data_IF_753703807501
#
_entry.id   IF_753703807501
#
_cell.length_a   1.000
_cell.length_b   1.000
_cell.length_c   1.000
_cell.angle_alpha   90.00
_cell.angle_beta   90.00
_cell.angle_gamma   90.00
#
_symmetry.space_group_name_H-M   'P 1'
#
loop_
_entity.id
_entity.type
_entity.pdbx_description
1 polymer ?
#
# COMPACT_ATOMS: atom_id res chain seq x y z
N UNK A 1 -6.86 8.42 8.90
CA UNK A 1 -6.23 9.72 9.20
C UNK A 1 -7.52 10.62 8.93
N UNK A 2 -8.60 10.58 8.76
CA UNK A 2 -9.55 11.24 8.43
C UNK A 2 -9.97 12.20 9.56
N UNK A 3 -9.51 11.80 10.93
CA UNK A 3 -9.60 12.65 12.32
C UNK A 3 -8.51 13.11 12.43
N UNK A 4 -7.40 12.69 11.39
CA UNK A 4 -6.34 13.98 11.50
C UNK A 4 -6.02 15.05 11.10
N UNK A 5 -5.82 16.19 12.14
CA UNK A 5 -5.75 17.43 10.73
C UNK A 5 -4.57 17.49 10.24
N UNK A 6 -4.97 17.85 9.12
CA UNK A 6 -3.89 18.12 8.01
C UNK A 6 -1.96 18.52 8.75
N UNK A 7 -1.98 19.27 9.10
CA UNK A 7 -0.86 19.71 9.98
C UNK A 7 0.19 18.80 10.35
N UNK A 8 -0.92 18.26 11.41
CA UNK A 8 -0.20 16.85 11.82
C UNK A 8 -0.18 15.38 11.68
N UNK A 9 -0.79 15.46 10.39
CA UNK A 9 -0.70 14.15 9.84
C UNK A 9 0.79 13.51 9.42
N UNK A 10 1.64 14.46 9.16
CA UNK A 10 3.16 13.84 9.04
C UNK A 10 3.48 12.99 10.49
N UNK A 11 3.05 13.99 11.08
CA UNK A 11 3.82 13.37 12.61
C UNK A 11 3.20 12.39 13.18
N UNK A 12 1.45 12.14 12.88
CA UNK A 12 1.43 10.42 13.14
C UNK A 12 1.34 9.35 12.71
N UNK A 13 1.52 9.93 10.75
CA UNK A 13 2.35 8.82 10.36
C UNK A 13 3.56 8.33 11.00
N UNK A 14 4.25 9.45 11.12
CA UNK A 14 5.84 9.31 11.91
C UNK A 14 5.40 8.24 13.15
N UNK A 15 4.80 8.18 13.82
CA UNK A 15 4.40 7.92 14.92
C UNK A 15 4.19 6.27 14.85
N UNK A 16 3.05 6.41 14.52
CA UNK A 16 1.94 4.85 13.68
C UNK A 16 3.37 3.74 13.04
N UNK A 17 4.43 4.65 12.27
CA UNK A 17 5.05 4.12 11.76
C UNK A 17 5.73 2.71 12.51
N UNK A 18 6.21 3.28 13.77
CA UNK A 18 6.75 2.57 15.08
C UNK A 18 6.14 1.52 15.26
N UNK A 19 4.68 1.62 15.56
CA UNK A 19 3.88 0.10 15.26
C UNK A 19 4.17 -0.80 14.65
N UNK A 20 3.79 -0.39 13.22
CA UNK A 20 3.68 -1.12 12.17
C UNK A 20 5.12 -1.93 11.48
N UNK A 21 6.26 -1.12 12.03
CA UNK A 21 8.03 -1.67 11.55
C UNK A 21 8.01 -2.01 12.95
N UNK A 22 7.59 -2.52 13.74
CA UNK A 22 7.81 -3.22 15.07
C UNK A 22 8.40 -5.04 14.58
N UNK A 23 9.59 -4.87 15.14
CA UNK A 23 10.29 -6.41 14.75
C UNK A 23 8.74 -7.80 15.76
N UNK A 24 8.34 -7.66 16.73
CA UNK A 24 7.25 -8.55 16.98
C UNK A 24 6.44 -8.06 17.84
N UNK A 25 5.23 -8.65 18.28
CA UNK A 25 3.79 -8.42 18.79
C UNK A 25 4.15 -7.30 19.82
N UNK A 26 4.68 -7.89 20.70
CA UNK A 26 5.05 -7.26 22.08
C UNK A 26 5.78 -6.02 21.51
N UNK A 27 6.63 -5.57 20.75
CA UNK A 27 7.42 -4.54 20.35
C UNK A 27 6.38 -3.57 19.87
N UNK A 28 5.65 -4.27 19.27
CA UNK A 28 4.35 -3.16 18.36
C UNK A 28 3.45 -2.69 19.58
N UNK A 29 3.11 -3.72 20.57
CA UNK A 29 2.04 -3.07 21.39
C UNK A 29 2.46 -2.04 22.81
N UNK A 30 4.23 -2.26 22.94
CA UNK A 30 4.42 -1.25 23.59
C UNK A 30 4.93 0.18 22.59
N UNK A 31 4.76 0.11 21.25
CA UNK A 31 4.88 1.37 20.46
C UNK A 31 3.31 1.71 20.35
N UNK A 32 2.39 0.92 20.53
CA UNK A 32 1.00 1.92 20.48
C UNK A 32 0.96 2.25 21.73
N UNK A 33 1.12 1.87 23.01
CA UNK A 33 0.89 2.03 23.99
C UNK A 33 1.77 3.55 24.17
N UNK A 34 3.15 3.45 23.60
CA UNK A 34 3.68 4.53 23.62
C UNK A 34 3.02 6.10 23.20
N UNK A 35 2.64 6.08 21.45
CA UNK A 35 1.93 6.40 21.06
C UNK A 35 0.31 7.09 21.77
N UNK A 36 0.13 6.25 22.19
CA UNK A 36 -1.37 6.25 22.81
C UNK A 36 -1.33 7.49 23.84
N UNK A 37 -0.30 6.90 24.86
CA UNK A 37 0.73 7.85 26.25
C UNK A 37 1.40 9.33 25.56
N UNK A 38 1.25 9.53 24.08
CA UNK A 38 1.94 10.87 23.46
C UNK A 38 0.78 11.75 23.81
N UNK A 39 1.57 13.39 23.45
CA UNK A 39 0.50 14.22 23.11
C UNK A 39 -0.39 14.59 21.61
N UNK A 40 0.27 13.55 20.74
CA UNK A 40 -0.40 13.09 19.52
C UNK A 40 -1.74 12.02 19.73
N UNK A 41 -1.67 10.87 20.97
CA UNK A 41 -2.54 9.90 21.49
C UNK A 41 -3.45 11.00 21.82
N UNK A 42 -3.47 12.08 22.48
CA UNK A 42 -4.20 12.29 23.95
C UNK A 42 -4.82 13.65 22.46
N UNK A 43 -4.33 13.72 22.06
CA UNK A 43 -4.96 14.60 20.83
C UNK A 43 -6.16 14.27 19.73
N UNK A 44 -5.53 12.83 19.42
CA UNK A 44 -6.80 11.85 18.53
C UNK A 44 -6.69 10.91 19.37
N UNK A 45 -7.56 10.78 20.11
CA UNK A 45 -7.83 9.52 20.60
C UNK A 45 -8.47 8.42 19.91
N UNK A 46 -9.53 8.81 18.83
CA UNK A 46 -9.80 8.00 17.74
C UNK A 46 -8.93 7.24 17.02
N UNK A 47 -7.42 7.77 16.88
CA UNK A 47 -6.96 6.96 16.29
C UNK A 47 -5.92 5.83 17.13
N UNK A 48 -5.99 5.76 18.28
CA UNK A 48 -5.79 5.06 19.19
C UNK A 48 -6.73 4.10 18.91
N UNK A 49 -8.17 4.23 19.68
CA UNK A 49 -9.10 3.21 19.50
C UNK A 49 -9.42 2.35 17.63
N UNK A 50 -8.89 3.43 16.86
CA UNK A 50 -8.96 2.27 15.73
C UNK A 50 -7.66 0.94 15.92
N UNK A 51 -6.73 1.69 16.06
CA UNK A 51 -5.89 0.64 16.03
C UNK A 51 -5.95 -0.14 17.25
N UNK A 52 -6.74 -0.31 18.75
CA UNK A 52 -7.21 -0.92 19.63
C UNK A 52 -8.31 -2.42 18.97
N UNK A 53 -9.38 -1.28 18.16
CA UNK A 53 -9.97 -2.60 17.46
C UNK A 53 -9.85 -3.19 16.17
N UNK A 54 -8.90 -2.38 15.70
CA UNK A 54 -8.41 -3.53 14.25
C UNK A 54 -7.08 -4.42 14.86
N UNK A 55 -6.26 -4.50 16.40
CA UNK A 55 -5.71 -5.34 16.44
C UNK A 55 -5.06 -6.85 16.21
N UNK A 56 -6.25 -7.67 16.87
CA UNK A 56 -6.34 -9.43 15.96
C UNK A 56 -5.80 -9.16 14.70
N UNK A 57 -6.77 -8.09 13.93
CA UNK A 57 -6.52 -7.91 12.46
C UNK A 57 -5.28 -7.69 12.35
N UNK A 58 -4.43 -6.89 12.85
CA UNK A 58 -3.34 -6.53 12.44
C UNK A 58 -2.11 -7.56 12.65
N UNK A 59 -2.16 -8.47 14.25
CA UNK A 59 -1.20 -9.00 14.32
C UNK A 59 -0.42 -10.02 13.21
N UNK A 60 -1.18 -10.74 12.48
CA UNK A 60 -1.03 -11.21 11.28
C UNK A 60 0.33 -11.17 10.58
N UNK A 61 -0.24 -9.37 10.28
CA UNK A 61 0.43 -8.82 9.30
C UNK A 61 2.04 -9.04 9.96
N UNK A 62 2.45 -8.82 11.37
CA UNK A 62 3.96 -8.85 12.45
C UNK A 62 4.82 -9.88 11.64
N UNK A 63 3.42 -11.11 11.17
CA UNK A 63 4.15 -12.43 10.28
C UNK A 63 4.66 -12.17 9.53
N UNK A 64 4.80 -11.26 8.55
CA UNK A 64 5.28 -11.56 7.67
C UNK A 64 6.86 -10.81 7.50
N UNK A 65 7.52 -11.02 6.98
CA UNK A 65 8.91 -10.59 6.62
C UNK A 65 8.80 -8.96 6.48
N UNK A 66 10.49 -8.40 7.50
CA UNK A 66 10.66 -6.80 6.62
C UNK A 66 10.13 -6.26 5.74
N UNK A 67 10.66 -7.08 4.18
CA UNK A 67 10.81 -6.40 3.25
C UNK A 67 9.63 -6.88 2.44
N UNK A 68 8.47 -7.99 2.41
CA UNK A 68 7.22 -7.79 2.39
C UNK A 68 6.18 -7.32 3.52
N UNK A 69 6.81 -6.76 4.71
CA UNK A 69 5.96 -5.86 5.32
C UNK A 69 5.79 -4.35 4.74
N UNK A 70 6.86 -4.13 4.59
CA UNK A 70 7.54 -2.84 3.38
C UNK A 70 6.55 -2.46 1.95
N UNK A 71 6.40 -3.80 1.37
CA UNK A 71 5.73 -3.75 0.10
C UNK A 71 4.40 -3.73 0.22
N UNK A 72 3.95 -4.51 1.66
CA UNK A 72 2.15 -4.21 1.47
C UNK A 72 1.76 -2.56 2.19
N UNK A 73 2.62 -2.30 3.02
CA UNK A 73 2.46 -0.84 4.10
C UNK A 73 2.65 0.32 3.12
N UNK A 74 3.67 0.09 1.73
CA UNK A 74 3.65 1.24 0.44
C UNK A 74 2.73 1.09 -0.29
N UNK A 75 1.82 1.74 0.55
CA UNK A 75 0.07 2.16 -0.01
C UNK A 75 -0.02 2.97 -1.53
N UNK A 76 1.22 3.09 -2.27
CA UNK A 76 1.39 4.03 -3.43
C UNK A 76 0.79 3.20 -4.92
N UNK A 77 0.85 1.92 -4.67
CA UNK A 77 0.22 1.20 -5.49
C UNK A 77 -1.03 1.16 -5.62
N UNK A 78 -1.96 0.89 -5.03
CA UNK A 78 -3.06 0.57 -4.14
C UNK A 78 -4.10 2.30 -4.49
N UNK A 79 -3.04 3.10 -3.56
CA UNK A 79 -3.69 4.42 -4.05
C UNK A 79 -3.31 5.23 -5.08
N UNK A 80 -2.33 4.31 -5.85
CA UNK A 80 -2.32 5.21 -7.19
C UNK A 80 -3.30 4.34 -7.93
N UNK A 81 -3.63 3.75 -7.77
CA UNK A 81 -4.96 2.66 -8.83
C UNK A 81 -5.94 3.62 -8.20
N UNK A 82 -6.47 3.51 -6.97
CA UNK A 82 -7.85 4.03 -6.99
C UNK A 82 -8.00 5.71 -7.04
N UNK A 83 -6.71 6.01 -7.12
CA UNK A 83 -7.15 7.80 -7.77
C UNK A 83 -7.23 7.46 -9.60
N UNK A 84 -6.94 6.82 -10.24
CA UNK A 84 -7.31 6.59 -11.14
C UNK A 84 -8.53 6.39 -11.94
N UNK A 85 -9.19 5.17 -10.84
CA UNK A 85 -10.38 5.04 -10.40
C UNK A 85 -11.25 5.92 -10.31
N UNK A 86 -11.32 6.90 -9.32
CA UNK A 86 -11.90 8.14 -8.84
C UNK A 86 -11.89 8.90 -9.68
N UNK A 87 -10.73 8.77 -10.65
CA UNK A 87 -10.49 10.38 -11.75
C UNK A 87 -11.37 9.80 -12.72
N UNK A 88 -11.59 8.77 -13.29
CA UNK A 88 -12.26 8.54 -14.47
C UNK A 88 -14.18 8.24 -13.54
N UNK A 89 -14.62 7.87 -12.68
CA UNK A 89 -15.62 7.62 -12.16
C UNK A 89 -16.52 9.14 -11.33
N UNK A 90 -15.41 10.27 -11.44
CA UNK A 90 -16.34 11.33 -10.79
C UNK A 90 -17.44 12.53 -11.17
N UNK A 91 -17.19 12.07 -12.98
CA UNK A 91 -18.28 12.74 -13.67
C UNK A 91 -19.12 12.01 -13.97
N UNK A 92 -19.26 10.99 -13.29
CA UNK A 92 -20.39 9.72 -13.45
C UNK A 92 -21.63 10.11 -12.02
N UNK A 93 -22.82 10.38 -11.52
CA UNK A 93 -23.20 10.61 -10.33
C UNK A 93 -23.86 9.34 -10.40
N UNK A 94 -24.52 8.39 -11.34
CA UNK A 94 -25.25 7.55 -11.12
C UNK A 94 -25.09 6.57 -12.63
N UNK A 95 -25.18 5.07 -12.44
CA UNK A 95 -24.88 3.98 -13.13
C UNK A 95 -26.58 3.28 -13.33
N UNK A 96 -26.64 3.19 -14.09
CA UNK A 96 -27.95 2.71 -14.68
C UNK A 96 -28.21 1.10 -14.39
N UNK A 97 -27.13 0.22 -13.82
CA UNK A 97 -26.76 -1.00 -13.51
C UNK A 97 -25.63 -1.22 -12.65
N UNK A 98 -25.74 -2.50 -12.19
CA UNK A 98 -24.35 -2.57 -11.16
C UNK A 98 -23.53 -3.17 -12.47
N UNK A 99 -23.58 -3.47 -13.30
CA UNK A 99 -23.40 -4.32 -14.99
C UNK A 99 -22.56 -3.08 -15.72
N UNK A 100 -23.07 -1.39 -15.83
CA UNK A 100 -22.67 -0.93 -15.93
C UNK A 100 -21.45 -0.13 -15.12
N UNK A 101 -21.84 -0.57 -13.93
CA UNK A 101 -20.64 -0.05 -12.92
C UNK A 101 -19.60 -0.60 -13.36
N UNK A 102 -19.50 -1.80 -13.38
CA UNK A 102 -18.45 -2.98 -13.50
C UNK A 102 -18.08 -2.78 -14.69
N UNK A 103 -18.68 -2.84 -16.13
CA UNK A 103 -17.91 -2.56 -16.71
C UNK A 103 -17.17 -1.24 -17.41
N UNK A 104 -17.36 -0.04 -16.45
CA UNK A 104 -16.71 0.73 -16.64
C UNK A 104 -15.39 0.92 -15.45
N UNK A 105 -15.36 0.20 -14.42
CA UNK A 105 -14.40 0.01 -13.73
C UNK A 105 -13.34 -1.35 -14.64
N UNK A 106 -13.78 -1.85 -15.38
CA UNK A 106 -12.78 -2.88 -15.97
C UNK A 106 -12.21 -2.35 -17.24
N UNK A 107 -13.17 -1.41 -18.18
CA UNK A 107 -12.49 -0.67 -19.31
C UNK A 107 -11.70 0.34 -18.55
N UNK A 108 -11.66 0.95 -17.57
CA UNK A 108 -10.69 1.95 -16.47
C UNK A 108 -9.68 1.18 -16.66
N UNK A 109 -9.30 -0.50 -15.70
CA UNK A 109 -8.36 -0.89 -15.53
C UNK A 109 -7.48 -1.10 -16.74
N UNK A 110 -8.71 -1.67 -17.98
CA UNK A 110 -7.37 -1.69 -19.21
C UNK A 110 -6.65 -0.58 -19.92
N UNK A 111 -7.81 0.56 -20.08
CA UNK A 111 -7.12 1.51 -20.28
C UNK A 111 -6.04 2.32 -19.41
N UNK A 112 -5.53 2.27 -18.37
CA UNK A 112 -4.94 2.67 -17.28
C UNK A 112 -3.17 1.28 -17.74
N UNK A 113 -3.60 0.17 -17.77
CA UNK A 113 -2.59 -0.71 -18.56
C UNK A 113 -2.18 -0.20 -20.16
N UNK A 114 -3.25 -0.13 -21.27
CA UNK A 114 -2.62 -0.05 -22.28
C UNK A 114 -2.14 1.58 -22.15
N UNK A 115 -2.16 2.43 -21.86
CA UNK A 115 -1.87 3.81 -21.77
C UNK A 115 -0.14 3.54 -20.91
N UNK A 116 -0.08 2.71 -20.07
CA UNK A 116 1.05 2.19 -19.38
C UNK A 116 2.18 1.48 -20.23
N UNK A 117 1.43 0.57 -21.01
CA UNK A 117 2.27 -0.03 -21.94
C UNK A 117 3.00 0.73 -23.21
N UNK A 118 2.25 1.58 -23.71
CA UNK A 118 2.57 2.62 -24.82
C UNK A 118 3.76 3.53 -24.67
N UNK A 119 3.44 4.10 -22.69
CA UNK A 119 4.61 5.21 -22.27
C UNK A 119 5.66 4.10 -22.23
N UNK A 120 5.35 2.84 -21.82
CA UNK A 120 6.71 2.28 -21.84
C UNK A 120 7.65 1.87 -23.29
N UNK A 121 6.50 1.50 -23.93
CA UNK A 121 6.52 1.44 -25.77
C UNK A 121 7.86 2.56 -26.13
N UNK A 122 7.59 3.46 -26.21
CA UNK A 122 8.53 4.82 -26.34
C UNK A 122 9.44 4.77 -25.61
N UNK A 123 9.71 4.53 -24.24
CA UNK A 123 10.86 4.10 -23.74
C UNK A 123 11.91 2.73 -24.07
N UNK A 124 11.58 1.91 -24.51
CA UNK A 124 12.36 0.79 -24.83
C UNK A 124 13.30 0.95 -25.03
N UNK A 125 13.85 1.46 -26.21
CA UNK A 125 14.90 2.15 -26.72
C UNK A 125 16.19 3.16 -25.88
N UNK A 126 15.36 3.64 -25.02
CA UNK A 126 16.15 5.19 -24.09
C UNK A 126 17.04 4.44 -23.28
N UNK A 127 18.24 4.72 -23.00
CA UNK A 127 18.90 4.55 -21.88
C UNK A 127 18.33 4.40 -20.49
N UNK A 128 18.40 3.81 -19.08
CA UNK A 128 17.54 3.44 -17.85
C UNK A 128 17.69 4.85 -17.09
N UNK A 129 18.40 5.49 -17.61
CA UNK A 129 18.51 7.23 -17.19
C UNK A 129 17.46 8.26 -17.70
N UNK A 130 17.45 7.84 -18.67
CA UNK A 130 16.28 8.53 -19.47
C UNK A 130 14.89 7.88 -19.90
N UNK A 131 14.37 6.86 -19.15
CA UNK A 131 13.67 5.93 -19.16
C UNK A 131 12.45 7.03 -17.97
N UNK A 132 11.09 7.64 -18.56
CA UNK A 132 10.19 8.07 -17.62
C UNK A 132 8.56 7.52 -17.40
N UNK A 133 8.90 6.43 -18.18
CA UNK A 133 7.70 5.53 -17.84
C UNK A 133 7.49 4.52 -16.76
N UNK A 134 6.36 4.62 -16.15
CA UNK A 134 6.55 3.72 -14.84
C UNK A 134 6.72 2.19 -15.42
N UNK A 135 7.53 1.56 -14.64
CA UNK A 135 7.75 -0.13 -14.79
C UNK A 135 6.33 -0.64 -14.77
N UNK A 136 6.88 -2.29 -15.25
CA UNK A 136 5.97 -3.11 -15.13
C UNK A 136 4.73 -2.98 -13.71
N UNK A 137 3.51 -2.92 -13.90
CA UNK A 137 2.93 -3.30 -12.44
C UNK A 137 3.56 -4.22 -11.29
N UNK A 138 4.37 -4.75 -11.26
CA UNK A 138 5.03 -5.49 -9.88
C UNK A 138 6.07 -5.71 -10.44
N UNK A 139 7.48 -5.54 -11.57
CA UNK A 139 8.82 -5.33 -11.66
C UNK A 139 9.57 -4.22 -11.02
N UNK A 140 10.21 -4.88 -9.95
CA UNK A 140 12.05 -4.27 -10.26
C UNK A 140 12.18 -3.16 -10.80
N UNK A 141 11.60 -2.39 -9.88
CA UNK A 141 12.92 -1.04 -9.97
C UNK A 141 12.48 0.36 -8.95
N UNK A 142 11.37 0.55 -9.15
CA UNK A 142 10.13 1.65 -8.02
C UNK A 142 9.52 1.47 -6.88
N UNK A 143 8.57 0.43 -7.28
CA UNK A 143 8.46 -0.83 -5.54
C UNK A 143 9.76 -1.34 -5.13
N UNK A 144 10.40 -0.54 -4.47
CA UNK A 144 11.24 -1.14 -3.43
C UNK A 144 11.27 -2.32 -3.09
N UNK A 145 11.71 -3.28 -2.93
CA UNK A 145 12.07 -4.54 -2.51
C UNK A 145 11.09 -5.76 -2.92
N UNK A 146 10.32 -6.17 -4.09
CA UNK A 146 9.55 -7.23 -3.99
C UNK A 146 10.67 -8.34 -4.77
N UNK A 147 11.79 -8.15 -5.11
CA UNK A 147 12.66 -9.25 -5.38
C UNK A 147 13.03 -9.65 -4.01
N UNK A 148 13.37 -8.56 -2.96
CA UNK A 148 13.99 -9.29 -1.79
C UNK A 148 12.20 -9.82 -0.94
N UNK A 149 11.50 -9.44 -1.10
CA UNK A 149 10.18 -9.72 -0.38
C UNK A 149 9.58 -11.50 -0.83
N UNK A 150 9.76 -11.13 -2.08
CA UNK A 150 9.83 -13.04 -2.90
C UNK A 150 10.92 -13.99 -2.23
N UNK A 151 12.19 -13.60 -1.93
CA UNK A 151 13.17 -14.00 -1.59
C UNK A 151 12.75 -14.60 0.16
N UNK A 152 12.42 -13.45 1.07
CA UNK A 152 11.82 -13.69 2.15
C UNK A 152 10.85 -14.78 2.42
N UNK A 153 9.97 -14.58 1.59
CA UNK A 153 8.76 -15.24 1.32
C UNK A 153 9.07 -16.90 1.01
N UNK A 154 10.18 -16.79 0.17
CA UNK A 154 10.34 -18.25 -0.02
C UNK A 154 10.99 -18.87 1.16
N UNK A 155 12.35 -18.24 1.90
CA UNK A 155 12.39 -18.82 2.60
C UNK A 155 11.81 -18.81 4.10
N UNK A 156 10.92 -18.19 3.94
CA UNK A 156 9.87 -18.22 5.36
C UNK A 156 8.81 -19.55 5.08
N UNK A 157 8.04 -19.02 3.80
CA UNK A 157 7.00 -20.46 3.39
C UNK A 157 7.13 -21.05 2.16
N UNK A 158 8.74 -22.06 2.50
CA UNK A 158 9.12 -22.93 1.08
C UNK A 158 7.74 -23.53 0.51
N UNK A 159 6.87 -24.31 1.62
CA UNK A 159 5.91 -24.82 0.94
C UNK A 159 4.83 -24.78 -0.03
N UNK A 160 4.79 -23.12 0.51
CA UNK A 160 3.84 -22.44 -0.30
C UNK A 160 4.15 -21.38 -1.16
N UNK A 161 5.46 -21.48 -1.61
CA UNK A 161 5.85 -20.15 -2.45
C UNK A 161 6.44 -21.04 -3.84
N UNK A 162 8.05 -21.59 -3.03
CA UNK A 162 8.35 -23.00 -4.37
C UNK A 162 7.92 -23.54 -5.11
N UNK A 163 6.32 -24.13 -5.14
CA UNK A 163 5.45 -24.53 -6.51
C UNK A 163 5.47 -23.77 -7.24
N UNK A 164 5.42 -21.67 -7.15
CA UNK A 164 4.68 -21.41 -7.92
C UNK A 164 5.92 -19.74 -8.94
N UNK A 165 7.01 -20.55 -8.42
CA UNK A 165 8.69 -19.73 -8.73
C UNK A 165 8.99 -20.50 -9.94
#
# INVERSE_FOLDING_TARGET
MRFVAYQDRKKVAAALKQVYAAPSEEAALEALAAFSSSPLGDKYPETVATWDRAWERFTPFLAFPPMLRRVIYTTNSIESLNYQLRKISKNRGHFPSDEAAVKLLWLAICNIEDKRARERDKDRNLPADKRKAKPRVVEGRITTNWKQALAQLATAYPDRINPHL
#
